data_IF_041940073273
#
_entry.id   IF_041940073273
#
_cell.length_a   1.000
_cell.length_b   1.000
_cell.length_c   1.000
_cell.angle_alpha   90.00
_cell.angle_beta   90.00
_cell.angle_gamma   90.00
#
_symmetry.space_group_name_H-M   'P 1'
#
loop_
_entity.id
_entity.type
_entity.pdbx_description
1 polymer ?
#
# COMPACT_ATOMS: atom_id res chain seq x y z
N UNK A 1 8.53 17.07 36.63
CA UNK A 1 8.82 16.75 36.63
C UNK A 1 8.60 16.10 35.96
N UNK A 2 8.71 16.29 36.18
CA UNK A 2 8.58 16.05 35.61
C UNK A 2 8.40 15.16 35.05
N UNK A 3 8.44 15.32 35.01
CA UNK A 3 8.29 14.65 34.50
C UNK A 3 8.50 14.60 33.50
N UNK A 4 8.27 14.60 33.28
CA UNK A 4 8.87 13.75 32.80
C UNK A 4 8.88 13.69 32.22
N UNK A 5 8.93 13.67 31.78
CA UNK A 5 8.79 13.08 30.82
C UNK A 5 8.51 12.66 30.06
N UNK A 6 8.69 12.73 30.14
CA UNK A 6 8.59 12.58 29.11
C UNK A 6 9.23 12.43 28.56
N UNK A 7 8.98 12.56 28.16
CA UNK A 7 9.12 12.13 26.90
C UNK A 7 9.32 11.85 26.21
N UNK A 8 9.27 11.70 26.31
CA UNK A 8 9.14 10.98 25.29
C UNK A 8 8.70 10.85 24.05
N UNK A 9 8.56 11.05 24.34
CA UNK A 9 8.14 10.33 23.99
C UNK A 9 7.62 10.86 22.96
N UNK A 10 7.34 11.56 23.80
CA UNK A 10 6.51 11.41 22.79
C UNK A 10 6.54 11.93 22.35
N UNK A 11 6.36 11.75 22.38
CA UNK A 11 5.73 12.21 22.04
C UNK A 11 5.44 12.95 21.07
N UNK A 12 5.22 12.57 21.00
CA UNK A 12 4.18 12.68 20.01
C UNK A 12 3.53 13.07 20.39
N UNK A 13 3.77 13.18 20.28
CA UNK A 13 2.55 13.74 20.24
C UNK A 13 1.96 14.11 20.15
N UNK A 14 2.74 14.01 19.61
CA UNK A 14 1.59 14.35 19.75
C UNK A 14 0.27 14.06 18.99
N UNK A 15 0.39 14.13 19.64
CA UNK A 15 -0.76 13.97 20.42
C UNK A 15 -1.93 13.69 19.08
N UNK A 16 -3.02 11.98 19.15
CA UNK A 16 -3.80 11.75 18.24
C UNK A 16 -3.36 12.27 16.84
N UNK A 17 -1.83 12.04 16.50
CA UNK A 17 -1.00 12.80 15.40
C UNK A 17 -0.08 11.31 14.78
N UNK A 18 -0.57 9.86 15.77
CA UNK A 18 -0.13 9.21 14.82
C UNK A 18 -0.88 9.06 13.35
N UNK A 19 0.16 8.41 12.12
CA UNK A 19 -0.51 8.27 11.02
C UNK A 19 -0.69 7.06 10.91
N UNK A 20 -1.46 6.31 9.89
CA UNK A 20 -1.29 4.94 9.82
C UNK A 20 -0.42 4.03 9.73
N UNK A 21 1.08 5.58 9.03
CA UNK A 21 2.57 4.57 8.43
C UNK A 21 2.82 4.12 10.18
N UNK A 22 2.68 5.36 11.07
CA UNK A 22 3.53 4.48 12.39
C UNK A 22 2.73 4.02 13.38
N UNK A 23 0.88 3.25 13.34
CA UNK A 23 0.42 2.48 13.69
C UNK A 23 1.12 1.49 12.63
N UNK A 24 0.74 1.05 12.03
CA UNK A 24 1.60 -0.02 11.02
C UNK A 24 3.05 -0.21 11.52
N UNK A 25 3.24 0.69 12.16
CA UNK A 25 5.23 -0.03 12.65
C UNK A 25 6.42 0.56 11.59
N UNK A 26 6.00 1.60 11.02
CA UNK A 26 6.61 2.38 10.21
C UNK A 26 7.53 1.60 8.69
N UNK A 27 8.27 2.04 8.53
CA UNK A 27 8.98 1.40 7.08
C UNK A 27 9.17 -0.09 6.92
N UNK A 28 9.60 -0.77 7.56
CA UNK A 28 10.15 -2.09 7.83
C UNK A 28 8.74 -2.84 7.48
N UNK A 29 7.99 -2.63 8.07
CA UNK A 29 6.43 -3.12 8.18
C UNK A 29 5.29 -2.56 7.11
N UNK A 30 5.89 -1.36 6.53
CA UNK A 30 5.07 -1.39 5.06
C UNK A 30 5.39 -1.80 3.90
N UNK A 31 6.72 -1.87 4.15
CA UNK A 31 7.32 -2.34 3.05
C UNK A 31 6.84 -4.04 3.17
N UNK A 32 6.89 -4.47 4.57
CA UNK A 32 6.76 -6.12 4.52
C UNK A 32 5.01 -6.11 4.04
N UNK A 33 4.48 -5.46 4.08
CA UNK A 33 2.81 -5.60 3.65
C UNK A 33 2.99 -5.22 2.07
N UNK A 34 3.87 -4.83 1.29
CA UNK A 34 3.86 -4.69 0.06
C UNK A 34 4.87 -5.84 -0.57
N UNK A 35 5.30 -6.54 -0.04
CA UNK A 35 5.94 -8.07 -0.48
C UNK A 35 5.20 -8.39 -0.53
N UNK A 36 4.27 -9.23 0.17
CA UNK A 36 3.55 -9.76 1.07
C UNK A 36 1.62 -9.48 -0.22
N UNK A 37 1.94 -8.39 -0.69
CA UNK A 37 0.86 -7.97 -1.39
C UNK A 37 0.98 -8.49 -3.30
N UNK A 38 2.13 -8.12 -3.35
CA UNK A 38 2.42 -9.06 -4.49
C UNK A 38 2.94 -10.30 -4.92
N UNK A 39 3.02 -10.66 -3.33
CA UNK A 39 3.76 -12.52 -3.19
C UNK A 39 1.96 -13.22 -3.27
N UNK A 40 1.17 -12.41 -2.85
CA UNK A 40 -0.48 -13.09 -3.05
C UNK A 40 -0.99 -13.00 -4.38
N UNK A 41 -0.59 -11.75 -4.94
CA UNK A 41 -0.80 -11.65 -6.53
C UNK A 41 -0.52 -12.65 -7.27
N UNK A 42 0.83 -12.46 -7.25
CA UNK A 42 1.87 -13.83 -8.00
C UNK A 42 0.97 -14.89 -7.89
N UNK A 43 0.51 -15.63 -6.59
CA UNK A 43 0.32 -16.97 -6.40
C UNK A 43 -0.93 -17.06 -6.85
N UNK A 44 -2.26 -16.04 -6.14
CA UNK A 44 -3.29 -16.39 -6.20
C UNK A 44 -4.08 -15.48 -7.34
N UNK A 45 -3.64 -14.17 -8.17
CA UNK A 45 -3.85 -13.53 -9.15
C UNK A 45 -3.52 -13.70 -10.42
N UNK A 46 -3.00 -14.63 -10.96
CA UNK A 46 -2.41 -15.08 -11.77
C UNK A 46 -2.44 -13.65 -13.13
N UNK A 47 -4.07 -13.39 -13.48
CA UNK A 47 -4.24 -12.47 -14.78
C UNK A 47 -3.91 -10.82 -14.31
N UNK A 48 -3.79 -10.90 -12.94
CA UNK A 48 -3.59 -9.24 -12.71
C UNK A 48 -2.12 -9.39 -12.21
N UNK A 49 -1.51 -10.62 -12.07
CA UNK A 49 0.26 -10.26 -12.01
C UNK A 49 0.47 -9.84 -13.40
N UNK A 50 0.31 -10.74 -14.53
CA UNK A 50 0.45 -10.78 -15.81
C UNK A 50 0.58 -8.95 -16.11
N UNK A 51 -0.82 -8.25 -15.76
CA UNK A 51 -0.88 -6.84 -15.85
C UNK A 51 0.96 -5.85 -15.49
N UNK A 52 1.50 -6.36 -14.81
CA UNK A 52 2.55 -5.76 -14.09
C UNK A 52 3.71 -6.25 -15.09
N UNK A 53 4.97 -5.49 -15.21
CA UNK A 53 6.56 -5.30 -15.62
C UNK A 53 7.09 -6.84 -14.61
N UNK A 54 7.51 -7.51 -15.41
CA UNK A 54 7.76 -8.80 -14.89
C UNK A 54 9.96 -8.87 -15.08
N UNK A 55 10.21 -10.16 -14.01
CA UNK A 55 11.49 -9.77 -14.20
C UNK A 55 12.09 -11.38 -14.67
N UNK A 56 11.36 -12.10 -14.27
CA UNK A 56 11.17 -13.87 -14.75
C UNK A 56 9.80 -13.92 -14.70
N UNK A 57 9.55 -14.86 -15.61
CA UNK A 57 7.67 -15.24 -15.75
C UNK A 57 7.57 -15.77 -14.53
N UNK A 58 6.30 -14.91 -14.27
CA UNK A 58 4.88 -15.19 -12.94
C UNK A 58 6.23 -14.30 -11.77
N UNK A 59 6.75 -13.63 -11.91
CA UNK A 59 7.73 -12.53 -11.07
C UNK A 59 7.86 -10.91 -11.13
N UNK A 60 6.66 -10.16 -10.67
CA UNK A 60 6.49 -9.22 -10.78
C UNK A 60 7.64 -8.32 -10.23
N UNK A 61 8.29 -7.49 -11.23
CA UNK A 61 9.60 -6.59 -10.49
C UNK A 61 10.10 -6.18 -10.20
N UNK A 62 11.13 -6.07 -9.35
CA UNK A 62 11.48 -5.13 -8.20
C UNK A 62 11.36 -4.33 -8.10
N UNK A 63 11.55 -3.75 -9.83
CA UNK A 63 11.42 -2.10 -9.71
C UNK A 63 10.26 -1.66 -9.43
N UNK A 64 8.94 -2.39 -9.27
CA UNK A 64 7.94 -2.06 -9.15
C UNK A 64 6.75 -2.16 -7.76
N UNK A 65 7.72 -3.38 -7.28
CA UNK A 65 7.23 -3.64 -5.82
C UNK A 65 8.39 -2.30 -4.86
N UNK A 66 8.94 -1.26 -4.97
CA UNK A 66 9.85 -0.78 -4.44
C UNK A 66 9.50 0.63 -4.97
N UNK A 67 9.02 0.66 -6.12
CA UNK A 67 8.09 2.11 -6.28
C UNK A 67 6.89 2.27 -5.42
N UNK A 68 5.69 0.96 -5.66
CA UNK A 68 4.91 1.13 -4.80
C UNK A 68 5.02 1.24 -3.07
N UNK A 69 5.65 0.20 -2.54
CA UNK A 69 6.24 0.66 -1.47
C UNK A 69 7.06 2.50 -1.02
N UNK A 70 7.36 2.98 -1.86
CA UNK A 70 7.65 4.30 -1.52
C UNK A 70 6.46 5.03 -1.73
N UNK A 71 5.75 4.71 -2.50
CA UNK A 71 4.66 5.65 -2.75
C UNK A 71 3.83 5.03 -1.88
N UNK A 72 3.26 3.68 -1.16
CA UNK A 72 2.73 3.49 -0.15
C UNK A 72 2.87 4.10 1.40
N UNK A 73 4.48 3.96 1.88
CA UNK A 73 5.07 4.81 2.63
C UNK A 73 4.80 6.03 3.02
N UNK A 74 4.40 6.66 1.78
CA UNK A 74 4.22 8.41 1.74
C UNK A 74 2.53 8.53 1.69
N UNK A 75 1.91 7.88 1.09
CA UNK A 75 0.10 7.74 1.19
C UNK A 75 -0.05 7.36 2.65
N UNK A 76 0.68 6.61 3.49
CA UNK A 76 0.08 6.21 4.78
C UNK A 76 0.42 7.27 5.30
N UNK A 77 1.32 8.52 4.95
CA UNK A 77 1.59 9.69 6.18
C UNK A 77 3.14 9.36 6.75
N UNK A 78 3.91 8.97 6.42
CA UNK A 78 5.41 9.04 6.57
C UNK A 78 6.18 9.89 5.43
N UNK A 79 7.61 9.50 5.32
CA UNK A 79 8.33 10.07 4.24
C UNK A 79 8.03 10.15 2.84
N UNK A 80 7.97 11.34 2.95
CA UNK A 80 7.17 11.36 1.07
C UNK A 80 8.56 11.38 -0.10
N UNK A 81 9.33 10.44 0.60
CA UNK A 81 10.25 9.98 -0.64
C UNK A 81 9.80 9.69 -2.55
N UNK A 82 8.63 9.45 -2.29
CA UNK A 82 8.06 8.82 -3.58
C UNK A 82 7.87 10.35 -4.40
N UNK A 83 7.30 11.41 -3.88
CA UNK A 83 7.08 12.65 -4.42
C UNK A 83 8.86 12.80 -4.71
N UNK A 84 9.43 13.00 -3.44
CA UNK A 84 10.70 13.72 -3.78
C UNK A 84 11.53 12.88 -5.45
N UNK A 85 11.38 11.78 -5.63
CA UNK A 85 11.64 11.29 -6.74
C UNK A 85 11.43 10.94 -7.68
N UNK A 86 9.76 10.97 -7.77
CA UNK A 86 8.92 10.75 -8.69
C UNK A 86 7.78 11.70 -9.24
N UNK A 87 7.89 12.36 -8.15
CA UNK A 87 6.85 13.86 -8.06
C UNK A 87 5.26 13.19 -7.77
N UNK A 88 4.21 14.14 -8.49
CA UNK A 88 2.77 13.32 -8.08
C UNK A 88 2.60 12.34 -8.84
N UNK A 89 2.01 11.28 -7.89
CA UNK A 89 2.08 10.11 -8.66
C UNK A 89 0.89 9.94 -9.59
N UNK A 90 0.30 10.51 -9.69
CA UNK A 90 -1.06 10.61 -10.83
C UNK A 90 -1.35 9.00 -10.98
N UNK A 91 -1.85 8.86 -10.18
CA UNK A 91 -2.18 7.43 -10.40
C UNK A 91 -3.32 7.00 -11.40
N UNK A 92 -4.39 7.63 -11.84
CA UNK A 92 -5.30 7.45 -13.06
C UNK A 92 -4.16 7.42 -14.80
N UNK A 93 -3.83 8.88 -14.30
CA UNK A 93 -3.14 8.56 -15.60
C UNK A 93 -1.81 7.68 -16.02
N UNK A 94 -1.30 6.95 -14.69
CA UNK A 94 -0.21 6.02 -15.34
C UNK A 94 -0.66 4.58 -15.21
N UNK A 95 -2.33 4.44 -15.15
CA UNK A 95 -2.76 3.20 -15.25
C UNK A 95 -3.84 3.33 -16.52
N UNK A 96 -4.04 4.63 -17.01
CA UNK A 96 -4.80 4.72 -18.03
C UNK A 96 -4.75 3.75 -19.27
N UNK A 97 -3.34 3.46 -19.39
CA UNK A 97 -3.77 2.26 -20.59
C UNK A 97 -3.48 0.79 -20.47
N UNK A 98 -3.66 0.78 -18.82
CA UNK A 98 -3.89 -0.60 -18.73
C UNK A 98 -5.12 -0.85 -18.32
N UNK A 99 -5.77 -2.34 -19.06
CA UNK A 99 -7.42 -2.17 -18.71
C UNK A 99 -7.48 -2.74 -17.18
N UNK A 100 -8.83 -1.96 -16.44
CA UNK A 100 -8.70 -2.20 -14.73
C UNK A 100 -10.38 -1.85 -15.15
N UNK A 101 -10.83 -3.22 -14.79
CA UNK A 101 -12.62 -3.81 -14.52
C UNK A 101 -12.45 -3.58 -13.46
N UNK A 102 -13.64 -4.47 -12.89
CA UNK A 102 -14.30 -4.98 -11.65
C UNK A 102 -13.08 -6.33 -11.39
N UNK A 103 -13.09 -6.71 -12.24
CA UNK A 103 -12.27 -8.16 -11.89
C UNK A 103 -10.74 -7.54 -11.41
N UNK A 104 -10.48 -7.05 -12.11
CA UNK A 104 -8.92 -6.54 -11.47
C UNK A 104 -9.02 -5.65 -10.25
N UNK A 105 -9.73 -4.83 -10.13
CA UNK A 105 -10.37 -4.04 -8.66
C UNK A 105 -10.44 -5.07 -8.18
N UNK A 106 -11.23 -6.24 -7.94
CA UNK A 106 -11.46 -6.95 -7.15
C UNK A 106 -10.04 -7.84 -6.89
N UNK A 107 -9.39 -8.25 -7.72
CA UNK A 107 -8.42 -9.22 -7.83
C UNK A 107 -7.24 -8.34 -6.56
N UNK A 108 -7.11 -6.59 -6.92
CA UNK A 108 -5.97 -6.44 -6.03
C UNK A 108 -6.72 -6.16 -4.52
N UNK A 109 -7.78 -6.04 -4.35
CA UNK A 109 -8.18 -6.04 -3.16
C UNK A 109 -8.21 -7.34 -2.62
N UNK A 110 -8.41 -8.38 -3.52
CA UNK A 110 -8.27 -10.01 -2.39
C UNK A 110 -6.95 -9.93 -2.33
N UNK A 111 -5.66 -9.56 -2.79
CA UNK A 111 -4.33 -9.66 -3.00
C UNK A 111 -4.05 -8.86 -1.65
N UNK A 112 -4.97 -7.62 -1.65
CA UNK A 112 -4.31 -6.62 -0.15
C UNK A 112 -4.90 -7.00 0.84
N UNK A 113 -5.95 -7.96 0.89
CA UNK A 113 -6.64 -8.74 1.96
C UNK A 113 -5.87 -9.79 2.59
N UNK A 114 -5.53 -10.23 1.78
CA UNK A 114 -4.19 -11.80 1.97
C UNK A 114 -3.08 -11.25 2.48
N UNK A 115 -2.65 -10.00 2.30
CA UNK A 115 -1.58 -9.48 2.63
C UNK A 115 -1.33 -8.63 3.99
N UNK A 116 -2.25 -8.07 4.04
CA UNK A 116 -2.67 -7.72 5.44
C UNK A 116 -3.27 -8.53 6.56
N UNK A 117 -3.72 -9.90 6.51
CA UNK A 117 -4.06 -10.98 7.18
C UNK A 117 -2.66 -11.57 7.54
N UNK A 118 -2.16 -11.55 6.05
CA UNK A 118 -0.38 -12.23 6.64
C UNK A 118 0.42 -11.53 7.27
N UNK A 119 0.19 -10.31 7.59
CA UNK A 119 1.32 -9.54 8.09
C UNK A 119 0.23 -8.96 10.12
N UNK A 120 -0.68 -9.62 9.81
CA UNK A 120 -1.09 -9.60 11.30
C UNK A 120 -2.12 -8.16 11.13
N UNK A 121 -2.67 -7.65 10.33
CA UNK A 121 -3.06 -6.54 10.55
C UNK A 121 -4.64 -6.34 10.92
N UNK A 122 -4.95 -5.98 11.95
CA UNK A 122 -6.31 -6.23 12.58
C UNK A 122 -6.63 -4.75 13.12
N UNK A 123 -7.70 -5.09 13.79
CA UNK A 123 -8.67 -3.81 14.64
C UNK A 123 -9.10 -2.37 13.47
N UNK A 124 -9.01 -1.41 14.16
CA UNK A 124 -9.32 -0.37 14.05
C UNK A 124 -8.81 -0.10 12.07
N UNK A 125 -6.87 0.07 12.94
CA UNK A 125 -6.38 0.50 11.45
C UNK A 125 -6.79 -0.50 10.45
N UNK A 126 -7.11 -2.12 10.36
CA UNK A 126 -7.60 -2.65 9.73
C UNK A 126 -8.65 -2.26 8.93
N UNK A 127 -10.06 -2.21 9.45
CA UNK A 127 -10.90 -1.12 8.97
C UNK A 127 -10.56 -0.39 8.01
N UNK A 128 -9.89 1.09 8.62
CA UNK A 128 -9.59 1.61 8.45
C UNK A 128 -9.02 2.07 6.27
N UNK A 129 -7.77 1.35 6.62
CA UNK A 129 -7.16 0.58 5.27
C UNK A 129 -8.03 0.04 4.21
N UNK A 130 -8.62 -0.75 4.79
CA UNK A 130 -9.41 -2.21 4.49
C UNK A 130 -10.72 -0.79 3.33
N UNK A 131 -11.19 0.47 4.00
CA UNK A 131 -12.09 1.17 3.11
C UNK A 131 -11.46 2.29 2.69
N UNK A 132 -9.68 2.50 2.66
CA UNK A 132 -9.39 3.21 1.59
C UNK A 132 -8.70 2.92 0.86
N UNK A 133 -8.05 1.19 0.85
CA UNK A 133 -7.61 0.72 -0.56
C UNK A 133 -9.25 0.24 -1.46
N UNK A 134 -9.93 -0.04 -1.27
CA UNK A 134 -11.34 0.19 -1.95
C UNK A 134 -11.99 1.43 -2.61
N UNK A 135 -12.08 2.51 -2.00
CA UNK A 135 -12.04 3.74 -2.57
C UNK A 135 -10.64 4.07 -3.00
N UNK A 136 -9.43 3.77 -3.21
CA UNK A 136 -8.21 3.91 -4.22
C UNK A 136 -8.99 3.32 -5.54
N UNK A 137 -8.69 1.68 -5.57
CA UNK A 137 -8.59 0.68 -6.21
C UNK A 137 -10.10 0.57 -7.70
N UNK A 138 -11.21 1.43 -6.58
CA UNK A 138 -12.10 1.68 -8.00
C UNK A 138 -12.03 3.05 -7.63
N UNK A 139 -11.75 4.21 -7.75
CA UNK A 139 -10.72 5.31 -8.22
C UNK A 139 -9.80 4.83 -10.10
N UNK A 140 -9.81 3.86 -9.36
CA UNK A 140 -8.32 3.53 -10.86
C UNK A 140 -9.13 2.71 -11.83
N UNK A 141 -10.43 2.28 -11.77
CA UNK A 141 -10.98 1.47 -12.75
C UNK A 141 -11.41 2.25 -13.60
N UNK A 142 -10.98 1.35 -14.50
CA UNK A 142 -11.23 2.95 -16.60
C UNK A 142 -12.00 1.80 -17.08
N UNK A 143 -12.97 0.58 -16.13
CA UNK A 143 -13.15 -0.50 -17.41
C UNK A 143 -14.83 -0.62 -16.69
N UNK A 144 -16.50 -0.78 -17.82
CA UNK A 144 -17.26 -0.53 -16.88
C UNK A 144 -17.32 -2.34 -16.44
N UNK A 145 -16.64 -2.82 -16.49
CA UNK A 145 -16.90 -4.17 -16.09
C UNK A 145 -15.61 -5.25 -15.72
#
# INVERSE_FOLDING_TARGET
TRRRARPRHTPRVSAGLETPYDLLGGRERVLALVEAFYDAMERDEPDLAALHRMDAPGKIARVSRDRFGLFLIGWLGGPQDYMAQHGHPRLRMRHGEVPIGIAQRDAWLRSMASALDQCGIVGPIRGFLDQRFAEVADFLRNRPG
#
